data_IF_787323005822
#
_entry.id   IF_787323005822
#
_cell.length_a   1.000
_cell.length_b   1.000
_cell.length_c   1.000
_cell.angle_alpha   90.00
_cell.angle_beta   90.00
_cell.angle_gamma   90.00
#
_symmetry.space_group_name_H-M   'P 1'
#
loop_
_entity.id
_entity.type
_entity.pdbx_description
1 polymer ?
#
# COMPACT_ATOMS: atom_id res chain seq x y z
N UNK A 1 -10.80 -5.45 -23.50
CA UNK A 1 -10.54 -4.54 -22.28
C UNK A 1 -10.24 -5.15 -20.75
N UNK A 2 -9.25 -4.30 -20.32
CA UNK A 2 -8.96 -5.31 -18.99
C UNK A 2 -10.78 -4.59 -18.09
N UNK A 3 -11.51 -5.77 -17.37
CA UNK A 3 -12.24 -5.42 -17.02
C UNK A 3 -11.66 -4.48 -15.68
N UNK A 4 -12.49 -3.89 -14.30
CA UNK A 4 -12.32 -3.89 -13.09
C UNK A 4 -12.78 -5.06 -12.41
N UNK A 5 -12.14 -5.83 -11.49
CA UNK A 5 -12.93 -6.50 -10.36
C UNK A 5 -13.54 -5.54 -9.59
N UNK A 6 -14.79 -5.67 -9.86
CA UNK A 6 -15.38 -4.38 -8.61
C UNK A 6 -16.13 -5.04 -7.42
N UNK A 7 -15.55 -4.76 -6.42
CA UNK A 7 -16.18 -5.52 -5.42
C UNK A 7 -17.30 -4.84 -4.61
N UNK A 8 -17.57 -3.60 -4.55
CA UNK A 8 -18.74 -2.85 -4.52
C UNK A 8 -18.69 -1.71 -5.18
N UNK A 9 -19.73 -1.23 -5.26
CA UNK A 9 -20.25 -0.31 -5.88
C UNK A 9 -21.25 0.86 -5.83
N UNK A 10 -21.47 1.84 -5.49
CA UNK A 10 -23.13 2.95 -5.14
C UNK A 10 -22.12 4.00 -5.99
N UNK A 11 -23.28 4.78 -6.12
CA UNK A 11 -23.35 6.24 -6.96
C UNK A 11 -22.09 7.10 -5.73
N UNK A 12 -21.23 6.96 -4.95
CA UNK A 12 -20.58 7.79 -4.20
C UNK A 12 -18.73 7.08 -4.04
N UNK A 13 -19.24 5.94 -4.45
CA UNK A 13 -17.46 5.34 -4.24
C UNK A 13 -17.30 3.67 -4.83
N UNK A 14 -16.46 3.35 -5.58
CA UNK A 14 -15.96 2.12 -5.88
C UNK A 14 -15.23 1.36 -5.10
N UNK A 15 -15.38 0.11 -4.56
CA UNK A 15 -14.30 -0.45 -3.85
C UNK A 15 -14.08 -1.93 -5.21
N UNK A 16 -12.74 -1.85 -5.22
CA UNK A 16 -11.90 -2.62 -5.98
C UNK A 16 -10.93 -3.57 -6.25
N UNK A 17 -10.60 -4.51 -6.58
CA UNK A 17 -9.36 -5.01 -6.83
C UNK A 17 -8.70 -4.09 -7.70
N UNK A 18 -7.12 -4.15 -7.12
CA UNK A 18 -6.20 -3.36 -8.36
C UNK A 18 -5.01 -4.92 -7.93
N UNK A 19 -5.25 -5.63 -9.99
CA UNK A 19 -4.06 -6.24 -9.99
C UNK A 19 -2.36 -5.88 -9.91
N UNK A 20 -1.70 -6.55 -9.84
CA UNK A 20 -0.03 -6.29 -9.82
C UNK A 20 0.06 -5.89 -11.28
N UNK A 21 1.00 -5.27 -11.36
CA UNK A 21 1.80 -4.50 -12.78
C UNK A 21 0.78 -3.38 -13.45
N UNK A 22 -0.64 -3.08 -12.54
CA UNK A 22 -1.53 -2.05 -13.24
C UNK A 22 -1.00 -1.02 -11.98
N UNK A 23 -1.07 0.24 -12.34
CA UNK A 23 -0.52 1.31 -11.76
C UNK A 23 -1.68 2.01 -11.26
N UNK A 24 -2.13 2.69 -10.15
CA UNK A 24 -3.52 3.37 -9.21
C UNK A 24 -3.72 4.28 -10.57
N UNK A 25 -2.79 5.37 -10.94
CA UNK A 25 -2.36 6.15 -11.71
C UNK A 25 -1.25 6.59 -11.92
N UNK A 26 -1.14 6.92 -13.56
CA UNK A 26 -0.22 7.34 -14.55
C UNK A 26 -0.08 8.79 -15.13
N UNK A 27 1.07 9.30 -15.23
CA UNK A 27 0.76 10.73 -15.84
C UNK A 27 1.77 9.79 -17.62
N UNK A 28 2.02 8.48 -17.67
CA UNK A 28 2.74 8.51 -19.44
C UNK A 28 1.19 8.15 -20.42
N UNK A 29 1.32 8.78 -21.67
CA UNK A 29 0.03 8.59 -22.40
C UNK A 29 0.85 6.91 -22.61
N UNK A 30 -0.57 6.55 -22.95
CA UNK A 30 -1.22 5.27 -23.33
C UNK A 30 -0.81 4.21 -22.57
N UNK A 31 -0.27 4.34 -21.52
CA UNK A 31 -0.36 3.36 -20.45
C UNK A 31 -1.81 3.58 -19.30
N UNK A 32 -2.67 2.04 -19.77
CA UNK A 32 -3.89 1.57 -18.39
C UNK A 32 -3.40 1.73 -17.44
N UNK A 33 -4.53 3.03 -16.53
CA UNK A 33 -4.03 2.91 -14.96
C UNK A 33 -5.53 2.04 -14.63
N UNK A 34 -5.66 2.51 -13.04
CA UNK A 34 -6.84 1.98 -12.28
C UNK A 34 -7.83 3.03 -12.99
N UNK A 35 -7.50 4.19 -12.48
CA UNK A 35 -8.34 5.29 -12.76
C UNK A 35 -8.81 5.83 -14.35
N UNK A 36 -7.93 5.36 -15.07
CA UNK A 36 -8.72 4.97 -16.61
C UNK A 36 -9.25 4.15 -16.70
N UNK A 37 -9.28 2.90 -16.32
CA UNK A 37 -10.40 1.59 -16.50
C UNK A 37 -11.64 2.20 -15.20
N UNK A 38 -11.74 2.82 -14.64
CA UNK A 38 -12.79 3.21 -13.79
C UNK A 38 -13.79 4.35 -14.12
N UNK A 39 -13.17 5.23 -15.09
CA UNK A 39 -13.11 6.14 -15.72
C UNK A 39 -14.25 5.52 -17.09
N UNK A 40 -13.94 5.11 -17.58
CA UNK A 40 -14.26 4.40 -18.52
C UNK A 40 -15.27 3.38 -18.01
N UNK A 41 -15.14 2.55 -17.02
CA UNK A 41 -16.74 1.64 -16.20
C UNK A 41 -17.79 2.77 -16.06
N UNK A 42 -17.11 3.65 -14.92
CA UNK A 42 -18.32 4.46 -14.82
C UNK A 42 -19.24 5.36 -16.32
N UNK A 43 -18.14 6.01 -17.33
CA UNK A 43 -18.82 6.33 -18.82
C UNK A 43 -20.20 5.90 -19.29
N UNK A 44 -20.14 4.38 -18.89
CA UNK A 44 -20.75 3.72 -19.51
C UNK A 44 -21.96 3.53 -18.92
N UNK A 45 -22.28 3.98 -17.61
CA UNK A 45 -23.18 3.94 -16.73
C UNK A 45 -24.08 5.01 -16.64
N UNK A 46 -23.29 6.11 -17.08
CA UNK A 46 -24.55 7.50 -16.87
C UNK A 46 -24.12 8.54 -17.93
N UNK A 47 -25.36 9.72 -18.15
CA UNK A 47 -25.33 11.15 -19.01
C UNK A 47 -23.85 12.17 -18.48
N UNK A 48 -23.78 12.03 -17.45
CA UNK A 48 -22.68 12.98 -16.88
C UNK A 48 -21.38 12.53 -17.16
N UNK A 49 -20.67 13.83 -16.66
CA UNK A 49 -19.05 13.62 -16.82
C UNK A 49 -18.56 12.70 -16.05
N UNK A 50 -18.13 11.96 -16.35
CA UNK A 50 -17.22 10.73 -15.30
C UNK A 50 -16.35 11.45 -14.68
N UNK A 51 -16.44 10.85 -13.31
CA UNK A 51 -15.36 11.38 -12.28
C UNK A 51 -14.30 10.14 -11.58
N UNK A 52 -13.35 10.23 -11.31
CA UNK A 52 -12.67 9.18 -10.09
C UNK A 52 -11.82 9.82 -9.70
N UNK A 53 -12.30 10.20 -8.29
CA UNK A 53 -11.04 10.35 -7.17
C UNK A 53 -10.02 8.88 -6.61
N UNK A 54 -9.11 9.56 -6.78
CA UNK A 54 -8.14 8.60 -6.00
C UNK A 54 -7.84 9.22 -4.38
N UNK A 55 -7.95 8.42 -3.48
CA UNK A 55 -8.33 8.59 -2.19
C UNK A 55 -6.91 7.99 -1.23
N UNK A 56 -6.41 6.58 -1.80
CA UNK A 56 -4.87 6.00 -1.32
C UNK A 56 -4.44 5.68 -2.71
N UNK A 57 -2.93 4.97 -2.87
CA UNK A 57 -2.25 4.51 -3.90
C UNK A 57 -1.82 3.40 -3.35
N UNK A 58 -1.73 2.31 -4.04
CA UNK A 58 -0.60 1.35 -4.26
C UNK A 58 0.16 1.30 -5.37
N UNK A 59 1.38 0.83 -5.13
CA UNK A 59 2.59 0.84 -6.04
C UNK A 59 2.40 0.29 -7.08
N UNK A 60 2.95 0.19 -8.08
CA UNK A 60 2.21 -0.28 -9.58
C UNK A 60 2.44 -1.92 -9.55
N UNK A 61 3.60 -2.94 -9.07
CA UNK A 61 3.63 -4.04 -8.90
C UNK A 61 2.91 -4.47 -7.68
N UNK A 62 2.22 -4.02 -6.85
CA UNK A 62 1.84 -4.32 -5.74
C UNK A 62 0.10 -4.76 -6.16
N UNK A 63 -0.13 -5.58 -5.57
CA UNK A 63 -1.63 -6.10 -5.64
C UNK A 63 -2.75 -5.75 -4.12
N UNK A 64 -3.99 -5.83 -4.41
CA UNK A 64 -4.64 -5.66 -3.54
C UNK A 64 -6.18 -4.63 -3.42
N UNK A 65 -6.43 -4.38 -2.29
CA UNK A 65 -8.43 -3.73 -2.19
C UNK A 65 -8.28 -2.36 -2.30
N UNK A 66 -8.57 -1.38 -3.23
CA UNK A 66 -8.42 0.00 -2.88
C UNK A 66 -10.22 0.33 -3.32
N UNK A 67 -10.35 1.87 -2.64
CA UNK A 67 -11.30 2.37 -2.66
C UNK A 67 -11.17 3.74 -3.49
N UNK A 68 -11.66 3.70 -4.68
CA UNK A 68 -12.14 5.18 -4.76
C UNK A 68 -13.12 6.15 -5.09
N UNK A 69 -13.51 7.31 -5.47
CA UNK A 69 -14.39 8.44 -4.90
C UNK A 69 -15.31 8.25 -6.39
N UNK A 70 -16.67 8.31 -6.35
CA UNK A 70 -17.06 8.77 -8.00
C UNK A 70 -17.43 10.25 -7.96
N UNK A 71 -17.30 10.94 -7.01
CA UNK A 71 -17.74 12.59 -6.28
C UNK A 71 -16.63 12.99 -6.12
N UNK A 72 -16.58 14.44 -6.37
CA UNK A 72 -15.67 15.35 -5.56
C UNK A 72 -15.75 15.20 -3.87
N UNK A 73 -16.91 15.44 -3.36
CA UNK A 73 -17.41 15.46 -1.96
C UNK A 73 -17.09 13.90 -1.47
N UNK A 74 -17.00 13.05 -2.19
CA UNK A 74 -16.85 11.96 -1.81
C UNK A 74 -15.35 11.64 -1.51
N UNK A 75 -14.74 12.09 -2.59
CA UNK A 75 -12.65 12.36 -2.55
C UNK A 75 -12.59 13.00 -1.73
N UNK A 76 -13.02 13.85 -1.20
CA UNK A 76 -12.64 14.92 0.15
C UNK A 76 -12.72 14.35 1.50
N UNK A 77 -14.06 13.85 1.79
CA UNK A 77 -14.35 13.18 2.57
C UNK A 77 -13.57 11.70 3.44
N UNK A 78 -13.05 10.86 2.20
CA UNK A 78 -12.45 9.82 2.26
C UNK A 78 -10.70 10.13 2.44
N UNK A 79 -10.48 11.24 1.44
CA UNK A 79 -9.23 11.89 1.77
C UNK A 79 -8.60 12.08 3.46
N UNK A 80 -9.95 12.79 3.84
CA UNK A 80 -9.94 13.13 5.36
C UNK A 80 -9.58 11.97 6.28
N UNK A 81 -10.27 11.14 6.17
CA UNK A 81 -10.01 9.66 6.91
C UNK A 81 -8.80 9.00 6.84
N UNK A 82 -7.98 9.29 5.74
CA UNK A 82 -6.65 8.98 5.76
C UNK A 82 -5.91 9.92 6.17
N UNK A 83 -5.65 10.97 6.00
CA UNK A 83 -5.00 11.97 6.68
C UNK A 83 -5.54 12.15 8.20
N UNK A 84 -6.38 11.87 8.29
CA UNK A 84 -6.62 11.57 10.14
C UNK A 84 -6.16 10.61 10.79
N UNK A 85 -6.00 9.48 9.92
CA UNK A 85 -5.94 8.18 10.06
C UNK A 85 -6.75 6.99 10.57
N UNK A 86 -8.32 7.72 10.09
CA UNK A 86 -9.76 6.86 10.48
C UNK A 86 -9.66 6.29 9.92
N UNK A 87 -8.60 6.08 8.30
CA UNK A 87 -8.56 4.61 7.30
C UNK A 87 -7.86 3.92 7.60
N UNK A 88 -8.18 2.59 7.85
CA UNK A 88 -7.46 1.47 8.21
C UNK A 88 -7.61 0.35 6.80
N UNK A 89 -5.98 0.12 7.05
CA UNK A 89 -4.99 -0.56 5.85
C UNK A 89 -4.26 -1.47 6.59
N UNK A 90 -4.27 -3.01 5.99
CA UNK A 90 -3.83 -3.81 6.53
C UNK A 90 -3.13 -4.74 5.19
N UNK A 91 -1.90 -4.89 5.31
CA UNK A 91 -1.60 -5.80 3.85
C UNK A 91 -0.35 -6.95 4.47
N UNK A 92 -0.50 -8.56 3.36
CA UNK A 92 0.06 -9.21 4.04
C UNK A 92 1.52 -9.11 2.91
N UNK A 93 2.25 -9.87 3.63
CA UNK A 93 3.87 -9.29 3.07
C UNK A 93 4.43 -10.63 2.88
N UNK A 94 5.34 -11.61 2.30
CA UNK A 94 6.30 -12.34 2.43
C UNK A 94 7.43 -12.10 1.95
N UNK A 95 8.19 -12.14 3.31
CA UNK A 95 9.26 -11.51 3.34
C UNK A 95 10.76 -12.70 3.28
N UNK A 96 11.55 -12.65 2.65
CA UNK A 96 13.02 -13.35 2.68
C UNK A 96 13.58 -13.62 4.01
N UNK A 97 14.28 -14.71 4.36
CA UNK A 97 14.94 -15.08 5.89
C UNK A 97 16.35 -15.28 5.03
N UNK A 98 17.56 -15.31 6.15
CA UNK A 98 18.81 -15.92 6.00
C UNK A 98 18.24 -16.81 5.70
N UNK A 99 19.22 -17.83 5.46
CA UNK A 99 19.18 -19.47 5.77
C UNK A 99 19.36 -19.97 7.13
N UNK A 100 18.58 -20.91 7.58
CA UNK A 100 18.66 -21.36 8.89
C UNK A 100 18.42 -20.46 9.97
N UNK A 101 18.06 -19.18 9.58
CA UNK A 101 17.52 -17.78 10.61
C UNK A 101 15.85 -18.05 10.41
N UNK A 102 15.26 -17.71 11.90
CA UNK A 102 13.88 -17.33 12.40
C UNK A 102 14.09 -16.14 11.96
N UNK A 103 12.90 -15.23 11.82
CA UNK A 103 12.70 -13.57 11.86
C UNK A 103 13.37 -12.98 12.76
N UNK A 104 12.70 -13.50 14.08
CA UNK A 104 13.73 -12.83 15.37
C UNK A 104 14.99 -12.85 15.45
N UNK A 105 15.89 -14.29 14.83
CA UNK A 105 17.14 -14.15 14.90
C UNK A 105 17.67 -13.28 13.50
N UNK A 106 17.10 -13.34 12.58
CA UNK A 106 17.45 -12.52 11.23
C UNK A 106 17.17 -11.10 11.51
N UNK A 107 16.41 -10.56 12.25
CA UNK A 107 16.12 -9.05 12.35
C UNK A 107 16.32 -8.16 13.89
N UNK A 108 16.82 -9.53 15.12
CA UNK A 108 16.90 -9.04 16.22
C UNK A 108 15.48 -8.43 16.72
N UNK A 109 14.16 -8.48 16.24
CA UNK A 109 13.04 -8.04 16.83
C UNK A 109 12.21 -9.34 17.23
N UNK A 110 11.13 -9.24 17.74
CA UNK A 110 10.24 -9.97 17.95
C UNK A 110 9.49 -9.98 16.84
N UNK A 111 8.52 -11.34 16.95
CA UNK A 111 7.80 -11.99 15.96
C UNK A 111 6.21 -10.90 16.02
N UNK A 112 6.11 -10.05 16.70
CA UNK A 112 5.41 -8.74 16.25
C UNK A 112 5.83 -7.49 17.55
N UNK A 113 5.56 -6.71 16.53
CA UNK A 113 6.13 -5.20 17.39
C UNK A 113 5.53 -4.34 16.16
N UNK A 114 6.06 -3.17 16.44
CA UNK A 114 5.89 -1.60 15.92
C UNK A 114 7.34 -1.09 15.34
N UNK A 115 7.17 -0.54 13.19
CA UNK A 115 8.42 -0.56 13.16
C UNK A 115 8.46 1.11 13.26
N UNK A 116 9.52 1.80 13.40
CA UNK A 116 8.90 3.55 13.43
C UNK A 116 10.37 4.14 13.06
N UNK A 117 10.06 4.23 11.88
CA UNK A 117 11.21 4.91 10.76
C UNK A 117 11.61 6.49 10.26
N UNK A 118 12.43 6.89 10.25
CA UNK A 118 13.00 8.48 9.83
C UNK A 118 12.70 8.02 7.66
N UNK A 119 11.83 8.45 6.89
CA UNK A 119 12.32 8.20 5.55
C UNK A 119 12.42 9.34 4.91
N UNK A 120 13.06 9.23 3.88
CA UNK A 120 13.22 10.08 2.78
C UNK A 120 13.30 9.75 1.29
N UNK A 121 12.86 10.38 0.49
CA UNK A 121 12.24 10.25 -1.04
C UNK A 121 13.46 10.66 -2.08
N UNK A 122 13.96 9.74 -2.39
CA UNK A 122 14.81 10.53 -3.52
C UNK A 122 14.23 10.23 -4.80
N UNK A 123 13.46 11.56 -5.52
CA UNK A 123 12.94 12.12 -6.81
C UNK A 123 13.67 11.53 -8.02
N UNK A 124 15.21 11.78 -8.23
CA UNK A 124 15.72 11.16 -9.37
C UNK A 124 15.95 9.65 -9.03
N UNK A 125 15.92 9.31 -8.31
CA UNK A 125 16.44 7.68 -8.44
C UNK A 125 14.79 6.93 -7.92
N UNK A 126 13.45 7.50 -8.09
CA UNK A 126 12.28 7.28 -7.47
C UNK A 126 12.57 6.22 -6.49
N UNK A 127 13.17 6.44 -5.43
CA UNK A 127 13.93 5.57 -4.35
C UNK A 127 13.20 6.38 -2.87
N UNK A 128 13.07 5.16 -1.90
CA UNK A 128 13.34 5.39 -0.51
C UNK A 128 13.81 4.88 -0.06
N UNK A 129 14.56 5.70 1.19
CA UNK A 129 15.51 5.33 1.75
C UNK A 129 15.20 5.49 3.63
N UNK A 130 15.85 4.59 4.48
CA UNK A 130 15.17 4.42 6.26
C UNK A 130 16.90 5.98 5.98
N UNK A 131 16.33 6.74 7.02
CA UNK A 131 17.74 7.83 7.63
C UNK A 131 17.58 7.87 8.83
N UNK A 132 18.37 8.44 9.73
CA UNK A 132 18.85 8.63 11.30
C UNK A 132 17.92 9.46 11.41
N UNK A 133 17.43 9.17 12.51
CA UNK A 133 16.29 10.47 13.03
C UNK A 133 16.97 11.52 12.84
N UNK A 134 16.62 12.47 12.89
CA UNK A 134 16.75 13.67 12.66
C UNK A 134 16.77 14.60 14.15
N UNK A 135 18.06 15.46 14.40
CA UNK A 135 18.27 16.00 15.49
C UNK A 135 17.41 16.94 15.95
N UNK A 136 16.81 17.37 17.24
CA UNK A 136 15.97 17.94 17.71
C UNK A 136 15.89 19.54 16.93
N UNK A 137 17.01 20.22 16.37
CA UNK A 137 17.12 21.55 16.04
C UNK A 137 16.93 21.58 14.10
N UNK A 138 16.30 20.56 13.53
CA UNK A 138 16.05 19.92 12.37
C UNK A 138 14.35 20.50 12.08
N UNK A 139 13.55 20.19 13.56
CA UNK A 139 11.96 19.72 13.48
C UNK A 139 11.18 20.46 13.34
N UNK A 140 11.92 21.87 13.02
CA UNK A 140 10.97 23.23 12.58
C UNK A 140 10.66 23.63 11.23
N UNK A 141 9.35 22.96 11.19
CA UNK A 141 8.66 23.57 9.93
C UNK A 141 9.09 22.71 9.11
N UNK A 142 7.87 22.22 7.90
CA UNK A 142 7.49 21.74 7.34
C UNK A 142 8.93 21.04 6.44
N UNK A 143 8.92 19.77 6.63
CA UNK A 143 10.82 19.31 6.07
C UNK A 143 11.32 19.79 4.70
N UNK A 144 12.27 20.65 4.62
CA UNK A 144 13.02 21.49 4.17
C UNK A 144 13.96 20.33 3.38
N UNK A 145 13.96 19.23 3.74
CA UNK A 145 14.38 18.11 3.59
C UNK A 145 13.80 16.63 3.10
N UNK A 146 12.63 16.83 3.27
CA UNK A 146 11.14 15.77 2.11
C UNK A 146 11.62 14.55 3.76
N UNK A 147 11.93 14.84 4.76
CA UNK A 147 12.49 13.66 6.38
C UNK A 147 10.61 13.49 6.30
N UNK A 148 10.21 12.14 6.41
CA UNK A 148 8.80 11.47 7.18
C UNK A 148 9.16 10.92 7.97
N UNK A 149 8.13 10.86 8.99
CA UNK A 149 8.16 9.76 9.26
C UNK A 149 6.91 8.93 9.45
N UNK A 150 7.34 7.26 9.27
CA UNK A 150 7.28 6.13 9.12
C UNK A 150 6.80 5.04 9.94
N UNK A 151 5.16 4.83 10.39
CA UNK A 151 4.91 3.88 11.20
C UNK A 151 3.99 2.63 10.68
N UNK A 152 4.58 1.17 11.32
CA UNK A 152 3.52 0.27 10.79
C UNK A 152 3.88 -0.61 12.09
N UNK A 153 2.51 -1.08 12.14
CA UNK A 153 2.74 -2.83 13.59
C UNK A 153 2.97 -3.78 12.64
N UNK A 154 3.16 -4.75 12.62
CA UNK A 154 3.50 -5.92 12.22
C UNK A 154 3.41 -7.42 13.40
N UNK A 155 3.14 -8.53 12.47
CA UNK A 155 3.10 -9.75 13.60
C UNK A 155 3.53 -11.22 12.54
N UNK A 156 4.30 -11.80 12.54
CA UNK A 156 4.62 -13.08 12.05
C UNK A 156 3.59 -14.19 11.69
N UNK A 157 2.66 -14.02 10.97
CA UNK A 157 1.72 -15.50 11.10
C UNK A 157 2.13 -16.94 10.43
N UNK A 158 3.43 -17.07 9.79
CA UNK A 158 4.09 -17.82 9.63
C UNK A 158 5.37 -17.82 8.73
N UNK A 159 5.88 -18.97 9.56
CA UNK A 159 7.73 -18.53 9.12
C UNK A 159 7.87 -20.29 8.52
N UNK A 160 8.66 -20.46 7.39
CA UNK A 160 9.21 -21.08 6.62
C UNK A 160 10.64 -21.27 6.72
N UNK A 161 11.12 -22.14 5.91
CA UNK A 161 12.51 -22.61 5.96
C UNK A 161 13.52 -20.85 5.75
N UNK A 162 12.92 -20.72 4.67
CA UNK A 162 13.51 -19.12 3.69
C UNK A 162 12.87 -17.92 3.86
N UNK A 163 11.15 -18.34 4.69
CA UNK A 163 10.39 -16.79 4.40
C UNK A 163 9.62 -16.99 5.46
N UNK A 164 9.14 -15.62 5.81
CA UNK A 164 8.03 -15.77 6.40
C UNK A 164 6.77 -14.79 5.99
N UNK A 165 5.49 -15.07 6.62
CA UNK A 165 4.43 -14.17 6.14
C UNK A 165 4.20 -13.16 7.18
N UNK A 166 4.06 -11.93 6.81
CA UNK A 166 3.56 -11.03 8.12
C UNK A 166 2.26 -10.07 7.87
N UNK A 167 1.17 -10.56 8.57
CA UNK A 167 0.50 -9.67 8.80
C UNK A 167 0.55 -8.28 9.38
N UNK A 168 0.62 -6.90 8.63
CA UNK A 168 1.34 -5.73 8.68
C UNK A 168 -0.60 -4.46 8.77
N UNK A 169 -0.40 -3.74 10.16
CA UNK A 169 -0.95 -2.77 9.98
C UNK A 169 -0.71 -1.05 9.48
N UNK A 170 -0.72 -0.04 8.78
CA UNK A 170 0.27 0.65 8.44
C UNK A 170 -1.04 2.04 8.61
N UNK A 171 -0.29 2.40 9.30
CA UNK A 171 -0.26 3.68 9.92
C UNK A 171 -0.03 4.95 9.35
N UNK A 172 0.81 4.92 8.87
CA UNK A 172 1.65 6.09 7.85
C UNK A 172 1.70 5.39 6.09
N UNK A 173 1.57 5.89 5.16
CA UNK A 173 1.27 5.80 4.04
C UNK A 173 2.50 6.36 3.15
N UNK A 174 4.22 6.52 3.38
CA UNK A 174 5.08 7.02 2.90
C UNK A 174 5.09 6.33 1.44
N UNK A 175 6.24 7.14 0.71
CA UNK A 175 5.87 6.04 -0.67
C UNK A 175 7.07 4.81 -0.38
N UNK A 176 6.68 3.21 -0.88
CA UNK A 176 7.22 2.17 -0.62
C UNK A 176 7.21 2.08 0.67
N UNK A 177 6.56 2.54 1.61
CA UNK A 177 6.74 2.49 3.03
C UNK A 177 7.37 0.95 3.76
N UNK A 178 5.96 -0.03 3.53
CA UNK A 178 6.38 -1.73 3.85
C UNK A 178 7.84 -2.10 3.10
N UNK A 179 7.85 -2.17 2.09
CA UNK A 179 8.84 -2.31 1.44
C UNK A 179 10.58 -1.99 1.67
N UNK A 180 10.38 -0.73 2.14
CA UNK A 180 11.78 -0.51 2.54
C UNK A 180 11.89 0.23 4.12
N UNK A 181 11.26 -0.44 4.69
CA UNK A 181 11.22 -0.44 6.24
C UNK A 181 11.31 -2.26 5.88
N UNK A 182 10.72 -3.13 5.91
CA UNK A 182 11.28 -4.33 5.94
C UNK A 182 12.58 -4.74 5.17
N UNK A 183 12.92 -4.57 3.85
CA UNK A 183 14.51 -3.83 3.55
C UNK A 183 15.55 -3.66 4.67
N UNK A 184 15.26 -2.81 5.39
CA UNK A 184 16.30 -1.93 6.17
C UNK A 184 16.33 -2.66 7.11
N UNK A 185 15.27 -3.86 7.64
CA UNK A 185 14.72 -4.62 8.42
C UNK A 185 15.79 -5.88 8.10
N UNK A 186 16.81 -5.83 6.67
CA UNK A 186 17.25 -7.15 6.70
C UNK A 186 16.41 -8.40 6.18
N UNK A 187 15.21 -8.18 6.32
CA UNK A 187 14.08 -9.11 5.48
C UNK A 187 13.62 -8.58 4.56
N UNK A 188 13.68 -8.28 3.45
CA UNK A 188 13.60 -7.50 1.76
C UNK A 188 12.03 -8.45 1.53
N UNK A 189 11.26 -8.26 0.98
CA UNK A 189 9.97 -8.75 0.29
C UNK A 189 10.43 -9.82 -0.44
N UNK A 190 9.59 -10.51 -0.81
CA UNK A 190 9.73 -11.63 -1.54
C UNK A 190 9.69 -11.09 -2.88
N UNK A 191 10.69 -11.23 -3.90
CA UNK A 191 9.90 -10.39 -4.99
C UNK A 191 10.74 -9.49 -5.32
N UNK A 192 10.67 -8.32 -4.57
CA UNK A 192 11.04 -6.87 -4.25
C UNK A 192 12.18 -6.41 -4.96
N UNK A 193 12.53 -6.76 -6.70
CA UNK A 193 13.78 -5.59 -7.40
C UNK A 193 14.55 -4.66 -6.99
N UNK A 194 13.23 -3.57 -6.53
CA UNK A 194 14.14 -2.39 -5.73
C UNK A 194 14.71 -2.72 -4.45
N UNK A 195 14.55 -3.25 -3.79
CA UNK A 195 15.01 -3.16 -2.36
C UNK A 195 15.27 -4.37 -1.86
N UNK A 196 15.24 -5.99 -2.71
CA UNK A 196 15.23 -7.20 -2.66
C UNK A 196 16.28 -7.22 -3.53
N UNK A 197 16.98 -8.39 -3.82
CA UNK A 197 18.18 -9.11 -4.48
C UNK A 197 17.07 -9.96 -5.76
N UNK A 198 15.73 -10.20 -5.60
CA UNK A 198 15.27 -10.55 -6.57
C UNK A 198 14.80 -10.06 -8.13
N UNK A 199 15.62 -10.63 -8.98
CA UNK A 199 15.51 -9.88 -10.34
C UNK A 199 14.22 -10.80 -10.73
N UNK A 200 13.37 -9.58 -11.68
CA UNK A 200 12.58 -10.11 -12.53
C UNK A 200 11.03 -10.53 -11.49
N UNK A 201 10.86 -9.95 -10.30
CA UNK A 201 9.01 -10.59 -10.27
C UNK A 201 8.81 -10.29 -9.52
N UNK A 202 7.39 -10.81 -9.03
CA UNK A 202 6.53 -9.08 -8.41
C UNK A 202 6.79 -9.14 -7.16
N UNK A 203 6.73 -8.51 -6.09
CA UNK A 203 6.96 -8.01 -4.29
C UNK A 203 5.31 -9.00 -4.18
N UNK A 204 5.62 -10.08 -3.20
CA UNK A 204 4.74 -10.73 -2.49
C UNK A 204 4.29 -9.73 -1.25
N UNK A 205 3.58 -8.97 -1.70
CA UNK A 205 2.54 -7.64 -0.93
C UNK A 205 1.54 -7.30 -1.80
N UNK A 206 0.26 -7.53 -0.59
CA UNK A 206 -1.07 -7.33 -0.93
C UNK A 206 -1.33 -6.49 0.39
N UNK A 207 -2.05 -5.37 -0.07
CA UNK A 207 -3.70 -4.52 0.81
C UNK A 207 -4.42 -5.55 0.68
N UNK A 208 -4.52 -6.52 1.38
CA UNK A 208 -5.81 -7.22 1.53
C UNK A 208 -6.80 -6.91 2.46
N UNK A 209 -6.70 -5.78 3.68
CA UNK A 209 -8.28 -5.17 4.10
C UNK A 209 -7.83 -3.63 3.69
N UNK A 210 -9.09 -3.03 3.43
CA UNK A 210 -9.38 -1.93 4.07
C UNK A 210 -10.87 -1.62 5.04
N UNK A 211 -10.65 -0.83 5.66
CA UNK A 211 -11.72 -0.07 6.56
C UNK A 211 -12.09 1.36 6.31
N UNK A 212 -12.91 2.34 6.64
CA UNK A 212 -13.61 3.60 6.74
C UNK A 212 -14.45 3.75 6.68
N UNK A 213 -14.99 5.01 6.94
CA UNK A 213 -16.80 4.80 7.26
C UNK A 213 -17.23 5.75 5.68
N UNK A 214 -18.27 5.22 5.04
CA UNK A 214 -18.62 5.57 4.11
C UNK A 214 -19.19 7.02 3.89
N UNK A 215 -18.87 8.35 3.00
CA UNK A 215 -18.70 9.62 2.92
C UNK A 215 -20.32 10.39 2.63
N UNK A 216 -21.12 9.61 3.05
CA UNK A 216 -22.61 9.90 2.59
C UNK A 216 -23.42 9.40 3.57
N UNK A 217 -23.70 8.09 3.67
CA UNK A 217 -24.19 7.38 4.57
C UNK A 217 -23.91 7.50 6.11
N UNK A 218 -22.26 7.33 6.60
CA UNK A 218 -21.78 7.67 7.96
C UNK A 218 -21.73 6.02 8.18
N UNK A 219 -22.04 4.75 7.61
CA UNK A 219 -22.13 3.49 7.82
C UNK A 219 -20.57 3.41 8.13
N UNK A 220 -20.19 2.31 9.06
CA UNK A 220 -18.50 1.55 8.78
C UNK A 220 -18.68 0.31 7.77
N UNK A 221 -17.57 0.87 6.64
CA UNK A 221 -17.25 -0.04 5.52
C UNK A 221 -16.44 -0.57 5.65
N UNK A 222 -16.22 -1.97 5.66
CA UNK A 222 -14.97 -3.44 5.65
C UNK A 222 -15.03 -4.26 4.44
N UNK A 223 -13.69 -4.42 3.84
CA UNK A 223 -13.06 -4.77 2.80
C UNK A 223 -12.11 -6.09 2.80
N UNK A 224 -12.30 -7.26 2.89
CA UNK A 224 -11.21 -8.32 2.92
C UNK A 224 -11.14 -8.82 1.59
N UNK A 225 -9.69 -8.83 0.74
CA UNK A 225 -9.77 -10.07 -0.05
C UNK A 225 -8.94 -10.79 0.30
N UNK A 226 -8.64 -12.36 -0.59
CA UNK A 226 -7.17 -13.13 -0.53
C UNK A 226 -6.20 -13.00 -1.87
N UNK A 227 -4.54 -13.18 -1.21
CA UNK A 227 -4.17 -12.58 -2.39
C UNK A 227 -4.13 -13.43 -3.43
N UNK A 228 -3.93 -12.89 -4.04
CA UNK A 228 -3.67 -14.03 -5.63
C UNK A 228 -1.93 -14.15 -6.62
N UNK A 229 -1.66 -13.00 -6.18
CA UNK A 229 -0.08 -13.48 -6.38
C UNK A 229 1.28 -14.08 -5.67
N UNK A 230 0.88 -14.34 -4.52
CA UNK A 230 1.65 -14.41 -3.44
C UNK A 230 2.44 -16.08 -3.34
N UNK A 231 1.99 -16.53 -4.03
CA UNK A 231 2.52 -18.16 -4.26
C UNK A 231 3.05 -18.58 -3.31
N UNK A 232 1.56 -18.78 -2.08
CA UNK A 232 1.07 -19.39 -0.96
C UNK A 232 -0.41 -19.42 -0.64
N UNK A 233 -0.67 -20.72 -0.26
CA UNK A 233 -2.59 -20.92 -0.23
C UNK A 233 -2.31 -19.72 1.16
N UNK A 234 -3.64 -19.31 1.38
CA UNK A 234 -4.45 -18.50 2.24
C UNK A 234 -5.45 -19.25 2.58
#
# INVERSE_FOLDING_TARGET
MIQPEIIYEDAQLIVCYKPAGIATQTKRLGQKDMVSILLNHVAQEGTGQPFIGVVHRLDQPVEGVMVFAKTKQAAAKLSAQVKDHSFGKKYYARVQLPEGKTFAEATGHATEGTLRDWMQFDRKENKSCVVEQPRKEQKNGNGKNGLQEALLDYRVIKEEEKTALLDITLHTGRHHQIRVQLAHLGTPICGDHKYGNAAGATPALCSYHIDFIHPVSGKPMMYDIKPKNFGVEF
#
